data_IF_562053553531
#
_entry.id   IF_562053553531
#
_cell.length_a   1.000
_cell.length_b   1.000
_cell.length_c   1.000
_cell.angle_alpha   90.00
_cell.angle_beta   90.00
_cell.angle_gamma   90.00
#
_symmetry.space_group_name_H-M   'P 1'
#
loop_
_entity.id
_entity.type
_entity.pdbx_description
1 polymer ?
#
# COMPACT_ATOMS: atom_id res chain seq x y z
N UNK A 1 15.78 -19.29 -8.17
CA UNK A 1 16.41 -19.51 -6.80
C UNK A 1 15.88 -18.80 -6.03
N UNK A 2 16.83 -18.44 -4.76
CA UNK A 2 16.57 -18.13 -3.56
C UNK A 2 16.39 -16.77 -3.43
N UNK A 3 17.73 -16.18 -3.67
CA UNK A 3 18.21 -14.72 -4.10
C UNK A 3 17.48 -14.24 -4.94
N UNK A 4 16.94 -14.43 -5.92
CA UNK A 4 15.68 -13.70 -6.90
C UNK A 4 14.65 -13.81 -6.26
N UNK A 5 14.00 -14.85 -5.35
CA UNK A 5 12.54 -14.58 -4.92
C UNK A 5 12.66 -13.44 -3.57
N UNK A 6 13.78 -13.68 -3.13
CA UNK A 6 13.55 -12.54 -1.93
C UNK A 6 13.94 -11.15 -2.63
N UNK A 7 14.95 -10.95 -3.33
CA UNK A 7 15.11 -9.48 -4.20
C UNK A 7 13.71 -9.39 -4.40
N UNK A 8 13.20 -10.05 -5.36
CA UNK A 8 11.88 -9.57 -6.25
C UNK A 8 10.79 -9.29 -4.70
N UNK A 9 10.42 -10.12 -4.16
CA UNK A 9 9.39 -9.46 -3.21
C UNK A 9 10.23 -8.09 -2.61
N UNK A 10 11.26 -7.76 -1.64
CA UNK A 10 11.41 -6.80 -1.17
C UNK A 10 11.37 -5.88 -2.32
N UNK A 11 11.79 -5.89 -3.38
CA UNK A 11 11.97 -4.37 -4.20
C UNK A 11 10.56 -4.45 -4.70
N UNK A 12 9.72 -5.00 -4.91
CA UNK A 12 8.47 -4.71 -5.22
C UNK A 12 7.40 -4.13 -3.77
N UNK A 13 7.62 -4.92 -2.91
CA UNK A 13 7.35 -4.49 -1.53
C UNK A 13 7.56 -2.76 -1.04
N UNK A 14 8.75 -2.88 -1.15
CA UNK A 14 9.66 -1.21 -1.03
C UNK A 14 8.51 -0.13 -2.16
N UNK A 15 8.82 -0.50 -3.04
CA UNK A 15 8.18 0.25 -4.30
C UNK A 15 6.67 0.80 -4.49
N UNK A 16 6.11 -0.17 -3.66
CA UNK A 16 5.07 -0.46 -3.46
C UNK A 16 4.65 0.77 -2.00
N UNK A 17 5.07 0.46 -1.44
CA UNK A 17 5.21 0.99 -0.21
C UNK A 17 5.72 2.76 -0.23
N UNK A 18 6.51 2.36 -1.16
CA UNK A 18 7.33 4.55 -1.60
C UNK A 18 6.38 4.43 -2.12
N UNK A 19 5.47 4.59 -3.37
CA UNK A 19 4.34 5.33 -3.98
C UNK A 19 3.45 5.29 -3.17
N UNK A 20 2.71 4.28 -2.32
CA UNK A 20 1.61 4.69 -1.26
C UNK A 20 1.92 6.26 -0.45
N UNK A 21 3.41 5.88 0.63
CA UNK A 21 3.78 6.81 1.28
C UNK A 21 3.37 8.25 0.60
N UNK A 22 4.38 8.46 -0.38
CA UNK A 22 4.55 9.21 -1.38
C UNK A 22 3.08 10.15 -1.83
N UNK A 23 1.99 9.44 -2.22
CA UNK A 23 0.73 10.02 -2.39
C UNK A 23 0.06 10.40 -0.56
N UNK A 24 -0.03 9.90 0.41
CA UNK A 24 -0.18 10.04 1.84
C UNK A 24 0.42 11.41 1.91
N UNK A 25 1.63 11.95 1.75
CA UNK A 25 1.95 13.12 1.56
C UNK A 25 1.88 14.34 0.99
N UNK A 26 1.09 14.03 0.16
CA UNK A 26 0.20 14.60 -0.69
C UNK A 26 -0.66 15.48 -0.49
N UNK A 27 -1.59 14.47 -0.05
CA UNK A 27 -3.03 14.62 0.27
C UNK A 27 -3.13 15.56 0.95
N UNK A 28 -4.63 16.30 0.41
CA UNK A 28 -5.18 17.27 1.36
C UNK A 28 -5.60 16.32 2.23
N UNK A 29 -6.80 15.26 2.42
CA UNK A 29 -7.42 14.14 4.03
C UNK A 29 -7.34 13.44 3.42
N UNK A 30 -7.82 11.86 4.38
CA UNK A 30 -7.56 10.91 3.97
C UNK A 30 -9.27 10.74 4.48
N UNK A 31 -9.95 10.10 2.90
CA UNK A 31 -11.44 9.67 3.21
C UNK A 31 -11.89 8.59 3.57
N UNK A 32 -10.97 7.13 3.52
CA UNK A 32 -10.78 6.32 4.08
C UNK A 32 -9.49 5.53 4.44
N UNK A 33 -9.21 5.25 5.17
CA UNK A 33 -10.15 5.15 6.63
C UNK A 33 -10.48 5.95 7.42
N UNK A 34 -11.24 6.46 8.10
CA UNK A 34 -11.68 7.74 8.92
C UNK A 34 -10.95 7.55 10.19
N UNK A 35 -10.76 8.16 11.26
CA UNK A 35 -9.57 8.68 12.32
C UNK A 35 -9.49 7.46 13.23
N UNK A 36 -9.22 6.52 13.72
CA UNK A 36 -9.36 5.59 14.62
C UNK A 36 -9.40 4.06 14.10
N UNK A 37 -9.56 3.80 12.74
CA UNK A 37 -10.47 2.88 12.06
C UNK A 37 -9.38 2.78 11.19
N UNK A 38 -9.55 1.22 10.89
CA UNK A 38 -8.77 0.24 10.11
C UNK A 38 -9.14 0.09 9.05
N UNK A 39 -8.60 0.25 7.52
CA UNK A 39 -9.12 -0.54 6.56
C UNK A 39 -8.67 -1.39 5.46
N UNK A 40 -9.04 -1.93 4.76
CA UNK A 40 -8.35 -2.40 3.46
C UNK A 40 -7.70 -2.13 2.60
N UNK A 41 -8.74 -1.15 2.68
CA UNK A 41 -8.30 -0.04 0.85
C UNK A 41 -8.04 1.44 1.81
N UNK A 42 -7.27 2.36 1.24
CA UNK A 42 -7.13 3.51 1.11
C UNK A 42 -7.41 4.68 0.01
N UNK A 43 -8.39 6.06 0.70
CA UNK A 43 -8.88 6.61 0.19
C UNK A 43 -8.62 7.91 0.02
N UNK A 44 -7.40 8.60 -0.74
CA UNK A 44 -6.95 9.95 -0.34
C UNK A 44 -7.79 10.96 -0.96
N UNK A 45 -8.13 11.94 -0.81
CA UNK A 45 -8.75 12.85 -1.44
C UNK A 45 -7.44 13.87 -1.85
N UNK A 46 -7.49 14.10 -3.26
CA UNK A 46 -6.17 15.05 -3.41
C UNK A 46 -6.08 16.43 -3.77
N UNK A 47 -4.99 17.23 -3.50
CA UNK A 47 -5.25 18.60 -3.68
C UNK A 47 -5.57 19.06 -5.33
N UNK A 48 -6.29 20.02 -5.04
CA UNK A 48 -6.83 21.41 -6.54
C UNK A 48 -7.64 20.39 -7.15
N UNK A 49 -7.29 20.34 -8.76
CA UNK A 49 -7.97 19.54 -9.65
C UNK A 49 -7.51 17.96 -9.74
N UNK A 50 -6.63 17.55 -8.75
CA UNK A 50 -6.58 15.98 -9.14
C UNK A 50 -7.61 15.00 -8.68
N UNK A 51 -8.09 13.93 -9.48
CA UNK A 51 -8.71 12.65 -8.71
C UNK A 51 -8.31 12.43 -7.99
N UNK A 52 -9.62 11.80 -6.84
CA UNK A 52 -9.39 10.83 -5.39
C UNK A 52 -8.28 9.50 -6.19
N UNK A 53 -7.53 9.09 -5.23
CA UNK A 53 -6.41 8.32 -5.19
C UNK A 53 -6.72 7.03 -4.61
N UNK A 54 -6.90 6.33 -4.64
CA UNK A 54 -7.46 4.87 -4.01
C UNK A 54 -6.24 3.47 -4.39
N UNK A 55 -6.26 2.93 -3.18
CA UNK A 55 -5.04 2.46 -2.97
C UNK A 55 -6.24 1.15 -2.86
N UNK A 56 -6.02 -0.71 -3.15
CA UNK A 56 -6.43 -1.72 -2.74
C UNK A 56 -5.74 -2.79 -3.36
N UNK A 57 -5.83 -3.92 -2.40
CA UNK A 57 -5.18 -5.72 -2.42
C UNK A 57 -6.35 -5.98 -3.23
N UNK A 58 -5.92 -6.39 -4.58
CA UNK A 58 -7.04 -7.31 -5.19
C UNK A 58 -6.74 -8.77 -6.14
N UNK A 59 -6.26 -9.67 -5.03
CA UNK A 59 -6.24 -11.20 -6.07
C UNK A 59 -4.61 -10.90 -6.13
N UNK A 60 -4.07 -10.38 -4.93
CA UNK A 60 -2.48 -10.85 -4.34
C UNK A 60 -1.90 -9.45 -5.19
N UNK A 61 -2.50 -8.94 -5.82
CA UNK A 61 -1.83 -7.61 -6.26
C UNK A 61 -2.72 -6.32 -5.79
N UNK A 62 -1.49 -5.40 -5.06
CA UNK A 62 -1.83 -3.46 -5.06
C UNK A 62 -1.91 -2.88 -6.12
N UNK A 63 -3.23 -2.44 -6.04
CA UNK A 63 -3.90 -1.67 -7.38
C UNK A 63 -3.70 -0.26 -6.73
N UNK A 64 -3.03 0.97 -7.84
CA UNK A 64 -3.24 2.31 -7.69
C UNK A 64 -4.38 2.48 -8.89
N UNK A 65 -5.29 3.29 -8.31
CA UNK A 65 -6.61 3.86 -9.13
C UNK A 65 -7.06 5.76 -8.61
N UNK A 66 -6.74 5.78 -10.04
CA UNK A 66 -6.89 7.67 -9.88
C UNK A 66 -8.40 7.75 -10.71
N UNK A 67 -9.38 8.48 -9.58
CA UNK A 67 -10.74 8.56 -10.17
C UNK A 67 -11.40 7.50 -10.49
N UNK A 68 -11.95 7.68 -11.70
CA UNK A 68 -12.22 6.32 -12.92
C UNK A 68 -11.20 5.88 -13.76
N UNK A 69 -10.31 6.29 -13.58
CA UNK A 69 -9.64 5.62 -14.71
C UNK A 69 -8.79 4.24 -14.39
N UNK A 70 -8.49 3.62 -15.67
CA UNK A 70 -8.14 1.83 -14.94
C UNK A 70 -6.87 1.97 -14.19
N UNK A 71 -7.35 0.71 -12.83
CA UNK A 71 -6.21 0.75 -11.91
C UNK A 71 -4.94 0.04 -12.73
N UNK A 72 -3.47 0.65 -12.07
CA UNK A 72 -2.66 0.08 -12.24
C UNK A 72 -1.65 -0.89 -10.89
N UNK A 73 -1.55 -1.92 -11.46
CA UNK A 73 -0.87 -2.58 -10.48
C UNK A 73 0.71 -1.97 -9.83
N UNK A 74 0.83 -2.28 -8.68
CA UNK A 74 2.43 -1.71 -8.27
C UNK A 74 2.95 -2.91 -7.97
N UNK A 75 2.46 -3.49 -7.91
CA UNK A 75 3.51 -5.02 -8.28
C UNK A 75 3.68 -5.49 -9.40
N UNK A 76 4.86 -6.41 -9.13
CA UNK A 76 4.85 -7.40 -10.63
C UNK A 76 4.29 -8.67 -10.39
N UNK A 77 4.03 -9.32 -11.55
CA UNK A 77 3.33 -10.86 -11.23
C UNK A 77 4.32 -12.20 -9.91
N UNK A 78 5.26 -11.79 -10.16
CA UNK A 78 5.85 -12.61 -9.50
C UNK A 78 6.18 -12.11 -7.83
N UNK A 79 5.03 -11.28 -7.35
CA UNK A 79 4.82 -11.49 -5.88
C UNK A 79 3.74 -11.76 -5.41
N UNK A 80 2.92 -12.26 -4.70
CA UNK A 80 1.88 -12.03 -4.31
C UNK A 80 1.45 -11.22 -2.85
N UNK A 81 0.91 -10.03 -2.64
CA UNK A 81 0.69 -9.70 -1.05
C UNK A 81 -0.70 -10.21 -0.64
N UNK A 82 -0.25 -10.36 0.47
CA UNK A 82 -1.43 -11.54 1.43
C UNK A 82 -1.92 -10.72 2.22
N UNK A 83 -1.42 -9.67 2.61
CA UNK A 83 -2.62 -8.42 3.35
C UNK A 83 -2.05 -7.12 2.68
N UNK A 84 -2.44 -6.15 3.21
CA UNK A 84 -2.65 -5.08 3.13
C UNK A 84 -3.64 -4.00 3.89
N UNK A 85 -3.06 -3.52 4.83
CA UNK A 85 -3.91 -2.86 6.06
C UNK A 85 -3.79 -1.45 6.37
N UNK A 86 -4.85 -0.23 6.28
CA UNK A 86 -4.17 1.11 6.22
C UNK A 86 -5.45 1.34 7.84
N UNK A 87 -4.14 2.26 8.75
CA UNK A 87 -4.71 2.51 10.07
C UNK A 87 -4.53 4.06 10.06
N UNK A 88 -6.07 4.54 10.52
CA UNK A 88 -5.87 5.42 10.95
C UNK A 88 -5.25 6.31 12.05
N UNK A 89 -4.01 6.98 12.64
CA UNK A 89 -3.95 6.90 14.22
C UNK A 89 -4.10 8.63 14.42
N UNK A 90 -4.32 9.33 13.50
CA UNK A 90 -4.64 10.77 13.57
C UNK A 90 -5.54 10.94 14.74
N UNK A 91 -5.70 12.41 15.81
CA UNK A 91 -6.63 13.11 16.60
C UNK A 91 -7.16 13.42 15.90
N UNK A 92 -8.25 13.96 16.78
CA UNK A 92 -8.75 15.12 16.68
C UNK A 92 -8.60 16.19 16.14
N UNK A 93 -7.60 16.96 16.44
CA UNK A 93 -6.94 18.15 16.18
C UNK A 93 -5.37 18.16 15.80
N UNK A 94 -5.39 16.73 15.16
CA UNK A 94 -4.65 16.46 14.34
C UNK A 94 -4.30 16.20 13.25
N UNK A 95 -2.99 16.26 12.20
CA UNK A 95 -3.02 15.48 10.70
C UNK A 95 -3.70 14.03 10.79
N UNK A 96 -4.32 13.91 9.59
CA UNK A 96 -4.30 11.90 9.68
C UNK A 96 -2.68 11.65 9.52
N UNK A 97 -3.03 10.10 10.35
CA UNK A 97 -1.14 9.67 10.49
C UNK A 97 -1.51 8.54 10.15
N UNK A 98 -0.95 7.71 8.90
CA UNK A 98 -1.62 6.31 7.99
C UNK A 98 -0.57 6.06 8.28
N UNK A 99 -0.70 4.20 9.10
CA UNK A 99 -0.06 3.04 9.21
C UNK A 99 -0.25 2.34 8.29
N UNK A 100 -0.12 1.53 7.59
CA UNK A 100 0.30 0.91 6.30
C UNK A 100 1.31 -0.61 7.09
N UNK A 101 0.47 -1.31 6.54
CA UNK A 101 0.78 -2.77 6.52
C UNK A 101 0.90 -3.43 5.55
N UNK A 102 2.03 -4.11 5.12
CA UNK A 102 1.83 -5.35 3.99
C UNK A 102 2.37 -6.75 4.75
N UNK A 103 1.75 -7.63 4.12
CA UNK A 103 2.76 -8.71 3.69
C UNK A 103 2.52 -9.26 2.71
N UNK A 104 3.87 -9.97 1.83
CA UNK A 104 3.59 -10.08 0.53
C UNK A 104 4.75 -11.50 0.89
N UNK A 105 4.80 -12.41 -0.31
CA UNK A 105 5.96 -13.51 -0.57
C UNK A 105 5.97 -13.73 -2.19
N UNK A 106 6.75 -14.67 -2.44
CA UNK A 106 7.30 -14.60 -3.93
C UNK A 106 5.81 -15.63 -4.21
N UNK A 107 5.63 -15.00 -5.61
CA UNK A 107 3.87 -15.96 -5.65
C UNK A 107 4.67 -17.39 -6.51
N UNK A 108 5.53 -17.60 -6.94
CA UNK A 108 5.92 -18.86 -8.06
C UNK A 108 6.77 -20.05 -7.35
N UNK A 109 6.94 -20.03 -5.88
CA UNK A 109 7.67 -20.82 -5.23
C UNK A 109 7.31 -22.20 -5.30
N UNK A 110 7.71 -23.22 -5.89
CA UNK A 110 7.62 -24.37 -6.03
C UNK A 110 7.65 -25.34 -4.48
N UNK A 111 8.73 -24.47 -3.99
CA UNK A 111 9.36 -25.38 -2.94
C UNK A 111 8.99 -24.67 -1.71
N UNK A 112 8.81 -25.14 -0.42
CA UNK A 112 7.94 -24.35 0.96
C UNK A 112 9.38 -24.35 1.86
N UNK A 113 10.46 -24.52 1.27
CA UNK A 113 11.74 -24.94 2.04
C UNK A 113 12.18 -23.34 1.39
N UNK A 114 11.51 -22.94 0.50
CA UNK A 114 12.21 -21.57 -0.06
C UNK A 114 11.11 -20.47 -0.34
N UNK A 115 10.18 -20.37 0.45
CA UNK A 115 9.51 -19.48 0.19
C UNK A 115 10.07 -18.10 0.88
N UNK A 116 9.53 -16.87 0.70
CA UNK A 116 10.21 -15.63 1.29
C UNK A 116 9.01 -14.89 1.31
N UNK A 117 9.17 -14.45 2.56
CA UNK A 117 8.08 -13.61 2.81
C UNK A 117 8.31 -12.05 3.86
N UNK A 118 7.87 -11.06 3.02
CA UNK A 118 8.27 -10.05 3.60
C UNK A 118 7.35 -9.25 4.43
N UNK A 119 7.49 -8.77 5.92
CA UNK A 119 6.89 -8.08 6.29
C UNK A 119 6.94 -6.32 6.17
N UNK A 120 6.15 -5.81 5.86
CA UNK A 120 6.85 -4.39 5.43
C UNK A 120 5.26 -3.76 6.52
N UNK A 121 6.07 -2.18 7.37
CA UNK A 121 5.46 -1.32 7.98
C UNK A 121 5.85 0.00 8.29
N UNK A 122 5.09 1.25 7.96
CA UNK A 122 5.10 2.02 8.34
C UNK A 122 4.40 3.46 8.67
N UNK A 123 4.66 4.29 8.80
CA UNK A 123 3.47 5.00 9.30
C UNK A 123 4.23 6.70 8.78
N UNK A 124 2.60 7.16 7.92
CA UNK A 124 2.95 8.77 7.02
C UNK A 124 2.06 9.35 7.62
N UNK A 125 2.93 10.86 7.89
CA UNK A 125 1.80 12.21 8.21
C UNK A 125 1.39 12.61 6.81
N UNK A 126 0.17 13.40 6.79
CA UNK A 126 0.25 13.68 5.57
C UNK A 126 0.41 15.25 6.01
N UNK A 127 1.12 16.47 4.86
CA UNK A 127 1.89 17.64 5.11
C UNK A 127 1.03 18.81 5.48
N UNK A 128 -0.52 18.59 5.59
CA UNK A 128 -1.35 19.71 6.03
C UNK A 128 -1.83 19.69 7.66
#
# INVERSE_FOLDING_TARGET
NKNFSSQETITNSRIAMGVISDYIKQAESVISPAKGETSTFLLLDMPESIDDIRFELNDGTIYLKEGSETPQALVSNYVSVNTLNFSNYGGDFSNDIIKVSLNANYRYNSSIDFQYEQNLETSVSLRN
#
